data_IF_271360542625
#
_entry.id   IF_271360542625
#
_cell.length_a   1.000
_cell.length_b   1.000
_cell.length_c   1.000
_cell.angle_alpha   90.00
_cell.angle_beta   90.00
_cell.angle_gamma   90.00
#
_symmetry.space_group_name_H-M   'P 1'
#
loop_
_entity.id
_entity.type
_entity.pdbx_description
1 polymer ?
#
# COMPACT_ATOMS: atom_id res chain seq x y z
N UNK A 1 -48.88 -51.94 11.79
CA UNK A 1 -48.78 -52.80 10.40
C UNK A 1 -47.94 -51.85 9.49
N UNK A 2 -47.22 -52.35 9.19
CA UNK A 2 -46.06 -51.81 8.05
C UNK A 2 -45.31 -53.03 7.38
N UNK A 3 -45.30 -54.11 6.53
CA UNK A 3 -44.78 -55.14 6.51
C UNK A 3 -43.47 -55.26 5.66
N UNK A 4 -42.21 -55.35 6.16
CA UNK A 4 -41.39 -55.44 5.35
C UNK A 4 -40.71 -56.81 4.02
N UNK A 5 -41.13 -56.46 3.15
CA UNK A 5 -40.85 -57.52 2.12
C UNK A 5 -39.50 -57.13 1.69
N UNK A 6 -38.75 -58.37 1.87
CA UNK A 6 -37.45 -59.12 1.78
C UNK A 6 -37.21 -59.08 0.48
N UNK A 7 -36.53 -58.15 -0.84
CA UNK A 7 -36.28 -58.72 -1.72
C UNK A 7 -34.56 -58.98 -1.65
N UNK A 8 -34.88 -60.37 -2.13
CA UNK A 8 -33.23 -61.14 -2.03
C UNK A 8 -32.90 -60.86 -3.18
N UNK A 9 -31.69 -59.55 -2.94
CA UNK A 9 -30.83 -59.65 -4.06
C UNK A 9 -30.17 -60.57 -3.89
N UNK A 10 -29.79 -61.69 -5.43
CA UNK A 10 -29.18 -62.54 -5.23
C UNK A 10 -27.44 -61.59 -5.78
N UNK A 11 -26.33 -61.66 -4.65
CA UNK A 11 -25.42 -61.13 -5.49
C UNK A 11 -24.62 -61.74 -6.29
N UNK A 12 -24.56 -61.47 -6.93
CA UNK A 12 -23.44 -61.96 -8.23
C UNK A 12 -22.11 -61.09 -7.99
N UNK A 13 -21.34 -61.36 -6.86
CA UNK A 13 -20.06 -61.39 -7.26
C UNK A 13 -19.61 -61.48 -8.56
N UNK A 14 -18.86 -60.32 -9.41
CA UNK A 14 -18.59 -60.27 -10.15
C UNK A 14 -17.05 -60.96 -9.62
N UNK A 15 -16.70 -62.10 -10.35
CA UNK A 15 -15.05 -62.45 -9.89
C UNK A 15 -13.92 -60.81 -9.98
N UNK A 16 -13.05 -60.95 -8.57
CA UNK A 16 -12.26 -60.30 -8.62
C UNK A 16 -11.00 -60.23 -9.64
N UNK A 17 -10.61 -59.35 -10.69
CA UNK A 17 -9.65 -59.57 -11.29
C UNK A 17 -8.74 -60.00 -10.53
N UNK A 18 -7.50 -61.12 -10.76
CA UNK A 18 -6.47 -61.09 -10.28
C UNK A 18 -5.32 -60.08 -10.16
N UNK A 19 -5.71 -59.30 -11.16
CA UNK A 19 -4.22 -58.07 -11.42
C UNK A 19 -4.64 -57.24 -10.44
N UNK A 20 -3.48 -56.58 -9.60
CA UNK A 20 -3.23 -55.81 -8.80
C UNK A 20 -4.67 -54.27 -9.72
N UNK A 21 -5.64 -54.17 -8.87
CA UNK A 21 -6.60 -53.13 -8.91
C UNK A 21 -5.43 -51.73 -8.66
N UNK A 22 -4.73 -51.35 -9.47
CA UNK A 22 -3.79 -50.24 -9.33
C UNK A 22 -5.23 -48.88 -9.10
N UNK A 23 -5.56 -48.67 -8.16
CA UNK A 23 -6.29 -47.72 -7.69
C UNK A 23 -5.02 -46.52 -7.64
N UNK A 24 -4.58 -45.98 -9.34
CA UNK A 24 -3.81 -45.13 -9.13
C UNK A 24 -4.70 -43.17 -8.49
N UNK A 25 -3.96 -43.42 -7.26
CA UNK A 25 -4.24 -42.27 -6.57
C UNK A 25 -3.87 -41.07 -7.79
N UNK A 26 -4.50 -40.80 -8.71
CA UNK A 26 -4.86 -39.68 -9.09
C UNK A 26 -5.03 -38.21 -8.15
N UNK A 27 -3.58 -37.08 -8.30
CA UNK A 27 -3.61 -36.24 -7.34
C UNK A 27 -5.09 -35.02 -7.93
N UNK A 28 -5.15 -35.86 -9.31
CA UNK A 28 -6.25 -34.54 -9.95
C UNK A 28 -7.47 -34.41 -9.89
N UNK A 29 -7.96 -35.13 -8.50
CA UNK A 29 -9.48 -34.81 -7.95
C UNK A 29 -9.80 -33.25 -7.46
N UNK A 30 -10.34 -32.58 -8.09
CA UNK A 30 -10.45 -31.35 -7.66
C UNK A 30 -10.69 -30.74 -5.92
N UNK A 31 -11.34 -31.83 -5.40
CA UNK A 31 -11.67 -32.05 -4.13
C UNK A 31 -10.02 -32.15 -2.94
N UNK A 32 -9.40 -32.80 -3.96
CA UNK A 32 -7.57 -33.29 -3.19
C UNK A 32 -7.12 -31.44 -2.76
N UNK A 33 -7.08 -31.15 -4.24
CA UNK A 33 -6.50 -29.58 -4.17
C UNK A 33 -6.98 -28.60 -3.54
N UNK A 34 -8.31 -28.43 -3.66
CA UNK A 34 -9.37 -27.49 -2.56
C UNK A 34 -9.07 -27.41 -0.84
N UNK A 35 -8.83 -29.02 -0.85
CA UNK A 35 -8.26 -29.07 0.95
C UNK A 35 -7.03 -28.57 1.13
N UNK A 36 -6.11 -29.10 -0.38
CA UNK A 36 -4.51 -28.39 0.45
C UNK A 36 -4.02 -27.03 -0.13
N UNK A 37 -4.75 -26.66 -0.63
CA UNK A 37 -5.23 -25.52 -0.79
C UNK A 37 -5.95 -24.26 -0.01
N UNK A 38 -6.58 -24.64 1.51
CA UNK A 38 -7.61 -24.26 2.20
C UNK A 38 -6.88 -23.88 2.99
N UNK A 39 -7.14 -22.29 3.21
CA UNK A 39 -6.77 -21.01 4.38
C UNK A 39 -7.81 -20.79 5.24
N UNK A 40 -7.51 -20.48 6.20
CA UNK A 40 -8.38 -20.75 7.27
C UNK A 40 -9.03 -19.06 7.09
N UNK A 41 -9.96 -19.08 7.89
CA UNK A 41 -10.78 -17.54 7.91
C UNK A 41 -9.90 -16.50 9.03
N UNK A 42 -9.72 -15.31 8.78
CA UNK A 42 -9.55 -14.25 10.13
C UNK A 42 -10.08 -14.66 11.31
N UNK A 43 -9.45 -14.96 12.42
CA UNK A 43 -10.13 -14.95 13.39
C UNK A 43 -11.02 -14.23 14.01
N UNK A 44 -11.22 -12.63 13.36
CA UNK A 44 -12.16 -12.40 13.46
C UNK A 44 -13.94 -12.68 13.14
N UNK A 45 -13.70 -13.42 12.17
CA UNK A 45 -15.00 -14.55 11.89
C UNK A 45 -15.50 -15.31 12.98
N UNK A 46 -14.73 -15.74 13.70
CA UNK A 46 -14.90 -17.20 14.20
C UNK A 46 -16.03 -16.50 15.79
N UNK A 47 -17.63 -16.33 15.79
CA UNK A 47 -18.25 -15.70 17.18
C UNK A 47 -17.94 -16.01 18.21
N UNK A 48 -17.89 -15.42 19.41
CA UNK A 48 -17.31 -15.75 20.84
C UNK A 48 -18.44 -15.52 21.59
N UNK A 49 -19.72 -15.11 21.04
CA UNK A 49 -20.86 -15.41 21.72
C UNK A 49 -21.91 -15.43 20.61
N UNK A 50 -22.98 -16.36 21.16
CA UNK A 50 -24.12 -16.60 20.92
C UNK A 50 -24.78 -15.44 19.77
N UNK A 51 -25.17 -14.93 20.26
CA UNK A 51 -25.75 -13.58 19.96
C UNK A 51 -25.34 -12.65 19.00
N UNK A 52 -26.37 -12.05 18.31
CA UNK A 52 -25.74 -11.11 17.14
C UNK A 52 -25.09 -10.07 17.47
N UNK A 53 -23.83 -9.59 17.18
CA UNK A 53 -23.36 -8.08 17.57
C UNK A 53 -22.54 -7.65 16.57
N UNK A 54 -22.66 -6.40 16.50
CA UNK A 54 -21.58 -5.48 15.32
C UNK A 54 -20.09 -5.45 15.86
N UNK A 55 -19.30 -6.14 14.81
CA UNK A 55 -17.88 -6.10 14.90
C UNK A 55 -17.06 -5.51 14.23
N UNK A 56 -16.53 -4.12 15.10
CA UNK A 56 -15.53 -3.45 14.49
C UNK A 56 -14.14 -4.36 13.45
N UNK A 57 -14.13 -4.67 12.17
CA UNK A 57 -12.90 -5.37 11.34
C UNK A 57 -12.58 -4.68 10.49
N UNK A 58 -10.96 -3.94 11.03
CA UNK A 58 -10.61 -3.09 9.96
C UNK A 58 -9.74 -3.79 9.19
N UNK A 59 -9.75 -3.98 7.95
CA UNK A 59 -9.28 -4.97 7.22
C UNK A 59 -7.29 -4.31 7.35
N UNK A 60 -6.18 -5.39 6.94
CA UNK A 60 -5.07 -5.25 6.74
C UNK A 60 -4.50 -5.20 5.29
N UNK A 61 -5.77 -4.02 4.76
CA UNK A 61 -5.71 -4.03 3.11
C UNK A 61 -5.61 -2.15 2.73
N UNK A 62 -5.07 -1.89 1.55
CA UNK A 62 -4.89 -0.24 1.19
C UNK A 62 -6.57 -0.16 1.42
N UNK A 63 -6.61 1.28 1.94
CA UNK A 63 -8.08 1.51 1.76
C UNK A 63 -8.47 2.08 -0.10
N UNK A 64 -9.51 2.00 0.02
CA UNK A 64 -10.08 2.15 -1.66
C UNK A 64 -9.74 3.52 -1.91
N UNK A 65 -10.07 4.87 -3.26
CA UNK A 65 -10.12 5.60 -3.33
C UNK A 65 -11.65 6.28 -2.81
N UNK A 66 -12.33 5.85 -3.11
CA UNK A 66 -13.71 6.42 -2.07
C UNK A 66 -13.79 6.47 -0.73
N UNK A 67 -12.73 5.83 0.18
CA UNK A 67 -12.73 6.22 1.41
C UNK A 67 -11.79 7.76 1.64
N UNK A 68 -12.84 8.55 1.55
CA UNK A 68 -12.21 9.57 1.63
C UNK A 68 -11.84 10.16 2.67
N UNK A 69 -10.32 10.56 2.62
CA UNK A 69 -9.73 11.31 4.17
C UNK A 69 -10.73 12.55 4.66
N UNK A 70 -11.07 12.50 6.05
CA UNK A 70 -11.58 13.94 6.35
C UNK A 70 -10.65 15.46 5.94
N UNK A 71 -9.58 15.33 5.47
CA UNK A 71 -9.10 16.66 5.01
C UNK A 71 -9.50 17.11 3.58
N UNK A 72 -10.48 16.30 2.90
CA UNK A 72 -11.44 16.16 1.68
C UNK A 72 -12.41 16.48 1.57
N UNK A 73 -13.21 16.13 2.72
CA UNK A 73 -15.00 16.17 3.10
C UNK A 73 -14.97 17.86 3.17
N UNK A 74 -16.27 18.17 3.03
CA UNK A 74 -16.77 19.30 3.34
C UNK A 74 -17.08 19.81 4.80
N UNK A 75 -16.61 21.10 5.00
CA UNK A 75 -16.99 21.52 6.29
C UNK A 75 -18.36 20.74 6.83
N UNK A 76 -19.62 20.70 5.86
CA UNK A 76 -20.72 20.47 6.91
C UNK A 76 -20.94 18.95 6.84
N UNK A 77 -19.88 18.08 6.60
CA UNK A 77 -20.35 16.26 6.35
C UNK A 77 -19.84 16.31 7.95
N UNK A 78 -20.95 15.39 8.25
CA UNK A 78 -21.30 14.73 9.42
C UNK A 78 -20.84 13.57 9.63
N UNK A 79 -19.82 13.05 8.10
CA UNK A 79 -18.91 11.77 8.29
C UNK A 79 -17.50 12.29 8.96
N UNK A 80 -17.05 13.74 9.06
CA UNK A 80 -16.55 14.14 9.81
C UNK A 80 -16.28 13.90 11.16
N UNK A 81 -17.40 14.22 12.00
CA UNK A 81 -17.60 14.08 14.08
C UNK A 81 -17.47 12.54 13.70
N UNK A 82 -18.14 11.31 13.21
CA UNK A 82 -18.03 10.24 12.80
C UNK A 82 -16.80 9.26 12.70
N UNK A 83 -16.00 9.86 11.98
CA UNK A 83 -14.45 10.05 11.93
C UNK A 83 -13.51 9.93 13.31
N UNK A 84 -13.61 11.30 13.45
CA UNK A 84 -13.20 11.89 14.80
C UNK A 84 -13.57 11.17 15.98
N UNK A 85 -14.55 10.89 16.32
CA UNK A 85 -15.38 9.84 17.21
C UNK A 85 -14.86 8.29 17.16
N UNK A 86 -14.94 7.64 15.74
CA UNK A 86 -14.23 6.22 15.73
C UNK A 86 -12.50 6.41 16.09
N UNK A 87 -11.69 7.96 15.62
CA UNK A 87 -10.38 7.76 16.11
C UNK A 87 -10.17 7.90 17.31
N UNK A 88 -10.58 8.48 18.33
CA UNK A 88 -10.43 8.68 19.73
C UNK A 88 -10.58 7.14 20.81
N UNK A 89 -12.03 6.43 19.57
CA UNK A 89 -12.03 5.09 20.27
C UNK A 89 -11.29 3.90 19.71
N UNK A 90 -10.57 4.15 19.21
CA UNK A 90 -9.54 3.41 18.32
C UNK A 90 -7.83 3.53 19.46
N UNK A 91 -7.92 4.93 19.60
CA UNK A 91 -7.20 5.24 19.95
C UNK A 91 -6.47 4.75 21.51
N UNK A 92 -8.29 4.85 22.52
CA UNK A 92 -8.12 4.93 23.98
C UNK A 92 -8.47 3.12 23.42
N UNK A 93 -8.75 2.62 22.55
CA UNK A 93 -8.57 0.98 22.89
C UNK A 93 -7.19 0.44 22.68
N UNK A 94 -6.45 1.52 22.04
CA UNK A 94 -4.66 0.66 21.65
C UNK A 94 -4.21 1.18 23.08
N UNK A 95 -4.24 2.38 23.65
CA UNK A 95 -3.88 2.55 24.83
C UNK A 95 -4.17 1.87 26.28
N UNK A 96 -5.21 1.09 26.10
CA UNK A 96 -6.10 0.19 26.98
C UNK A 96 -5.06 -0.84 27.18
N UNK A 97 -4.08 -1.22 27.86
CA UNK A 97 -3.01 -2.19 28.13
C UNK A 97 -4.04 -2.99 28.76
N UNK A 98 -4.66 -4.70 28.05
CA UNK A 98 -4.80 -5.37 28.75
C UNK A 98 -3.25 -6.59 28.32
N UNK A 99 -2.49 -6.23 28.96
CA UNK A 99 -1.37 -7.72 28.96
C UNK A 99 -2.02 -8.62 29.59
N UNK A 100 -2.18 -9.45 28.76
CA UNK A 100 -2.58 -11.06 29.67
C UNK A 100 -1.25 -11.37 30.68
N UNK A 101 -1.91 -11.61 31.72
CA UNK A 101 -0.92 -11.91 33.14
C UNK A 101 0.13 -12.77 32.66
N UNK A 102 0.01 -13.97 31.43
CA UNK A 102 0.92 -14.36 31.14
C UNK A 102 1.61 -14.04 30.34
N UNK A 103 1.38 -12.52 29.77
CA UNK A 103 2.48 -11.86 29.01
C UNK A 103 3.21 -10.57 29.81
N UNK A 104 2.78 -10.65 31.04
CA UNK A 104 3.11 -10.12 31.89
C UNK A 104 5.03 -9.50 31.93
N UNK A 105 5.61 -8.54 32.29
CA UNK A 105 7.08 -8.63 32.33
C UNK A 105 7.21 -9.84 33.24
N UNK A 106 8.34 -10.70 32.57
CA UNK A 106 9.13 -11.38 34.07
C UNK A 106 8.41 -12.95 33.78
N UNK A 107 7.69 -13.36 33.02
CA UNK A 107 7.27 -14.77 32.33
C UNK A 107 7.94 -14.84 31.01
N UNK A 108 7.75 -16.30 31.11
CA UNK A 108 8.41 -16.97 29.77
C UNK A 108 8.10 -17.00 28.69
N UNK A 109 6.51 -16.06 28.67
CA UNK A 109 6.02 -15.95 27.08
C UNK A 109 6.13 -14.49 27.28
N UNK A 110 6.74 -13.74 28.08
CA UNK A 110 6.93 -12.49 27.23
C UNK A 110 7.84 -11.98 26.42
N UNK A 111 7.20 -11.94 25.12
CA UNK A 111 7.69 -11.77 23.97
C UNK A 111 7.57 -10.32 23.37
N UNK A 112 8.56 -9.76 22.65
CA UNK A 112 7.85 -7.89 22.27
C UNK A 112 6.73 -8.09 21.51
N UNK A 113 5.48 -7.41 21.73
CA UNK A 113 4.33 -7.79 20.68
C UNK A 113 4.91 -6.88 19.16
N UNK A 114 4.70 -7.32 18.55
CA UNK A 114 4.62 -6.79 17.40
C UNK A 114 3.25 -5.79 16.68
N UNK A 115 2.43 -5.96 18.06
CA UNK A 115 1.11 -5.33 18.10
C UNK A 115 1.90 -3.94 17.15
N UNK A 116 0.74 -3.27 16.86
CA UNK A 116 1.12 -1.68 16.16
C UNK A 116 1.48 -0.83 17.54
N UNK A 117 2.30 -0.07 16.99
CA UNK A 117 3.04 0.65 18.31
C UNK A 117 2.05 1.65 18.91
N UNK A 118 1.85 1.93 20.01
CA UNK A 118 1.23 3.02 20.77
C UNK A 118 0.87 4.10 19.70
N UNK A 119 -0.08 5.01 19.27
CA UNK A 119 -0.18 5.77 18.06
C UNK A 119 1.08 6.85 18.74
N UNK A 120 2.14 7.34 18.33
CA UNK A 120 2.96 8.38 19.02
C UNK A 120 2.57 9.57 17.61
N UNK A 121 2.79 10.93 18.29
CA UNK A 121 2.81 11.75 17.31
C UNK A 121 4.24 11.95 15.95
N UNK A 122 5.05 10.88 16.67
CA UNK A 122 6.04 10.95 15.00
C UNK A 122 5.45 10.37 13.96
N UNK A 123 5.79 11.19 13.00
CA UNK A 123 5.68 10.71 12.04
C UNK A 123 6.89 9.96 11.34
N UNK A 124 6.03 8.98 9.60
CA UNK A 124 7.99 8.26 9.51
C UNK A 124 8.67 9.63 9.16
N UNK A 125 10.15 9.04 8.99
CA UNK A 125 11.17 9.80 8.14
C UNK A 125 10.39 10.27 6.95
N UNK A 126 10.78 11.44 6.82
CA UNK A 126 10.82 11.78 4.97
C UNK A 126 11.30 11.22 3.96
N UNK A 127 11.12 10.96 2.91
CA UNK A 127 11.86 10.47 2.19
C UNK A 127 12.27 11.51 1.23
N UNK A 128 12.15 12.46 1.13
CA UNK A 128 13.15 13.61 0.53
C UNK A 128 12.88 14.55 1.87
N UNK A 129 13.71 15.25 2.09
CA UNK A 129 14.52 16.21 2.97
C UNK A 129 13.00 17.79 2.94
N UNK A 130 12.34 18.62 3.71
CA UNK A 130 11.96 19.41 3.54
C UNK A 130 13.17 20.50 3.31
N UNK A 131 12.91 21.58 2.40
CA UNK A 131 13.31 22.55 2.02
C UNK A 131 12.54 23.63 2.23
N UNK A 132 13.15 25.37 2.46
CA UNK A 132 12.36 26.07 2.23
C UNK A 132 12.43 27.00 1.25
N UNK A 133 11.46 27.90 0.73
CA UNK A 133 11.29 28.45 -0.59
C UNK A 133 11.73 29.69 -0.56
N UNK A 134 12.77 30.04 -1.10
CA UNK A 134 13.54 31.38 -0.86
C UNK A 134 13.07 32.00 -2.20
N UNK A 135 12.66 33.73 -1.62
CA UNK A 135 12.16 34.66 -2.70
C UNK A 135 12.85 36.07 -2.42
N UNK A 136 13.99 35.96 -2.52
CA UNK A 136 15.03 36.81 -2.63
C UNK A 136 15.78 38.10 -3.85
N UNK A 137 15.31 36.96 -5.30
CA UNK A 137 15.33 37.97 -6.36
C UNK A 137 14.97 38.97 -6.78
N UNK A 138 15.32 39.86 -7.27
CA UNK A 138 14.70 40.90 -7.93
C UNK A 138 13.94 40.82 -9.44
N UNK A 139 13.40 41.63 -9.82
CA UNK A 139 13.32 41.58 -11.11
C UNK A 139 14.11 42.05 -12.32
N UNK A 140 15.11 42.86 -11.15
CA UNK A 140 16.87 43.12 -12.09
C UNK A 140 17.77 41.80 -12.53
N UNK A 141 17.67 41.04 -11.21
CA UNK A 141 18.48 39.98 -11.15
C UNK A 141 17.77 39.11 -12.46
N UNK A 142 16.73 38.79 -12.71
CA UNK A 142 15.54 38.02 -13.77
C UNK A 142 15.87 38.20 -15.02
N UNK A 143 16.44 39.94 -15.43
CA UNK A 143 16.37 40.12 -16.67
C UNK A 143 17.80 40.31 -16.86
N UNK A 144 19.08 40.17 -15.49
CA UNK A 144 19.81 39.67 -16.09
C UNK A 144 20.60 38.16 -16.57
N UNK A 145 19.58 37.37 -15.79
CA UNK A 145 19.51 35.79 -16.00
C UNK A 145 19.29 35.43 -17.17
N UNK A 146 18.05 36.49 -17.96
CA UNK A 146 16.98 36.18 -19.77
C UNK A 146 18.60 36.94 -20.17
N UNK A 147 19.39 37.83 -20.14
CA UNK A 147 20.03 38.35 -20.92
C UNK A 147 21.73 37.05 -21.05
N UNK A 148 22.18 37.07 -19.75
CA UNK A 148 23.31 36.25 -20.29
C UNK A 148 23.07 34.97 -20.58
N UNK A 149 21.82 34.11 -20.75
CA UNK A 149 21.51 32.49 -20.99
C UNK A 149 21.16 32.89 -22.77
N UNK A 150 20.37 34.50 -23.25
CA UNK A 150 20.46 34.73 -24.26
C UNK A 150 21.74 34.68 -25.13
N UNK A 151 22.62 35.86 -24.46
CA UNK A 151 24.25 35.33 -24.60
C UNK A 151 25.24 34.44 -24.89
N UNK A 152 25.42 33.68 -23.91
CA UNK A 152 25.90 32.23 -24.35
C UNK A 152 25.16 31.27 -23.43
N UNK A 153 24.41 30.72 -24.18
CA UNK A 153 23.66 29.03 -23.33
C UNK A 153 24.90 28.27 -22.98
N UNK A 154 25.50 27.91 -23.52
CA UNK A 154 26.78 27.03 -23.43
C UNK A 154 27.58 27.62 -22.04
N UNK A 155 27.98 28.36 -22.14
CA UNK A 155 28.70 29.30 -20.72
C UNK A 155 27.56 29.13 -19.69
N UNK A 156 26.26 30.00 -19.57
CA UNK A 156 25.56 30.03 -18.65
C UNK A 156 24.36 29.52 -18.65
N UNK A 157 24.88 28.19 -18.20
CA UNK A 157 24.40 26.67 -17.96
C UNK A 157 23.32 27.73 -16.84
N UNK A 158 22.11 26.84 -16.53
CA UNK A 158 21.56 26.76 -15.93
C UNK A 158 21.65 26.16 -14.32
N UNK A 159 22.81 25.55 -14.09
CA UNK A 159 23.64 25.32 -12.90
C UNK A 159 24.40 26.36 -12.70
N UNK A 160 25.13 27.51 -13.83
CA UNK A 160 25.86 28.44 -13.28
C UNK A 160 25.10 29.63 -12.95
N UNK A 161 23.93 29.81 -13.42
CA UNK A 161 23.16 30.72 -12.93
C UNK A 161 22.06 30.57 -11.81
N UNK A 162 21.87 29.43 -11.23
CA UNK A 162 21.39 29.25 -10.08
C UNK A 162 22.54 29.41 -8.93
N UNK A 163 23.96 29.11 -9.22
CA UNK A 163 24.77 29.24 -8.29
C UNK A 163 25.20 30.64 -8.15
N UNK A 164 25.07 31.57 -9.29
CA UNK A 164 25.22 32.80 -9.57
C UNK A 164 24.10 33.40 -8.77
N UNK A 165 23.05 33.50 -8.93
CA UNK A 165 22.01 33.97 -8.21
C UNK A 165 21.29 33.56 -6.39
N UNK A 166 22.09 32.21 -6.04
CA UNK A 166 21.88 31.47 -5.07
C UNK A 166 20.14 30.84 -5.38
N UNK A 167 19.86 30.48 -6.17
CA UNK A 167 18.55 30.27 -6.73
C UNK A 167 18.26 28.83 -7.64
N UNK A 168 17.09 28.05 -7.48
CA UNK A 168 17.27 26.93 -8.02
C UNK A 168 16.91 26.59 -9.55
N UNK A 169 17.79 25.56 -9.60
CA UNK A 169 18.30 25.68 -11.74
C UNK A 169 16.85 25.29 -12.22
N UNK A 170 15.74 24.62 -11.27
CA UNK A 170 14.51 25.03 -12.04
C UNK A 170 13.43 26.11 -12.40
N UNK A 171 14.07 27.19 -11.10
CA UNK A 171 13.61 28.74 -11.48
C UNK A 171 14.27 28.80 -12.49
N UNK A 172 15.44 29.04 -12.62
CA UNK A 172 16.12 29.57 -14.17
C UNK A 172 16.03 28.90 -15.42
N UNK A 173 15.05 27.88 -15.52
CA UNK A 173 14.91 26.62 -16.46
C UNK A 173 13.09 27.37 -17.02
N UNK A 174 12.73 28.62 -15.48
CA UNK A 174 11.38 28.76 -15.95
C UNK A 174 11.50 30.27 -16.52
N UNK A 175 12.48 30.99 -16.19
CA UNK A 175 12.46 32.81 -16.47
C UNK A 175 13.06 32.40 -17.68
N UNK A 176 14.51 32.23 -17.69
CA UNK A 176 15.50 31.85 -18.98
C UNK A 176 15.23 31.16 -19.83
N UNK A 177 14.76 30.96 -20.68
CA UNK A 177 14.34 30.18 -21.60
C UNK A 177 15.27 29.92 -22.86
N UNK A 178 15.87 29.17 -23.47
CA UNK A 178 16.77 29.28 -24.45
C UNK A 178 15.96 28.18 -25.31
N UNK A 179 15.45 28.60 -26.76
CA UNK A 179 14.88 27.53 -27.83
C UNK A 179 16.23 26.62 -28.88
N UNK A 180 17.12 27.65 -29.24
CA UNK A 180 17.82 27.05 -29.88
C UNK A 180 19.18 25.87 -29.05
N UNK A 181 19.62 26.36 -27.95
CA UNK A 181 19.70 25.01 -27.43
C UNK A 181 18.70 23.57 -26.58
N UNK A 182 17.48 24.05 -26.87
CA UNK A 182 16.62 22.99 -26.29
C UNK A 182 16.93 22.19 -27.59
N UNK A 183 16.92 22.62 -28.92
CA UNK A 183 16.58 22.33 -30.16
C UNK A 183 17.65 20.87 -30.04
N UNK A 184 19.19 21.85 -30.05
CA UNK A 184 20.25 21.01 -29.76
C UNK A 184 19.96 19.46 -28.86
N UNK A 185 19.88 20.16 -27.67
CA UNK A 185 19.36 18.49 -27.21
C UNK A 185 18.65 17.69 -27.24
N UNK A 186 17.46 17.93 -27.89
CA UNK A 186 16.36 17.29 -28.32
C UNK A 186 16.98 16.57 -29.37
N UNK A 187 17.76 16.94 -30.27
CA UNK A 187 18.17 15.67 -31.40
C UNK A 187 19.51 15.19 -31.25
N UNK A 188 20.41 15.70 -29.98
CA UNK A 188 21.13 14.75 -29.42
C UNK A 188 20.72 13.55 -28.35
N UNK A 189 19.54 13.77 -28.03
CA UNK A 189 18.18 12.71 -27.17
C UNK A 189 17.95 12.00 -28.22
N UNK A 190 17.09 12.43 -29.45
CA UNK A 190 16.93 11.06 -30.73
C UNK A 190 17.52 10.61 -30.95
N UNK A 191 19.29 11.42 -31.18
CA UNK A 191 20.29 10.40 -31.75
C UNK A 191 20.65 8.81 -30.72
N UNK A 192 20.59 9.63 -29.15
CA UNK A 192 20.55 8.58 -28.21
C UNK A 192 19.74 7.42 -27.80
N UNK A 193 18.61 7.82 -28.32
CA UNK A 193 16.98 7.05 -28.41
C UNK A 193 17.25 6.09 -29.49
N UNK A 194 17.80 6.53 -30.64
CA UNK A 194 18.16 5.54 -32.13
C UNK A 194 19.22 5.09 -31.68
N UNK A 195 19.93 4.78 -30.95
CA UNK A 195 20.81 3.60 -30.04
C UNK A 195 20.33 2.46 -29.35
N UNK A 196 19.12 2.68 -28.85
CA UNK A 196 18.41 2.20 -27.90
C UNK A 196 17.61 0.87 -28.85
N UNK A 197 17.90 0.04 -29.28
CA UNK A 197 17.66 -1.87 -29.20
C UNK A 197 17.36 -2.78 -28.62
#
# INVERSE_FOLDING_TARGET
>A
MSTCRATTRLLFKPSKPLLPTTQCRHESTARRHRKLLHLPEAPSYTPSKTAPSLIYNPPSSAPSVYHTPSKFLPKTDKRKALFAAAQAYATLGALARKTPFTAAPGTPLHTVSHLPPKPSAYLPPAVRTPYEKTYHLTQADIDEMRRLRAEDPDVWTRVKLAERFGCSQFFVGLVAKNGGKAERVEREHEMARGRWG
#
